data_IF_672074177340
#
_entry.id   IF_672074177340
#
_cell.length_a   1.000
_cell.length_b   1.000
_cell.length_c   1.000
_cell.angle_alpha   90.00
_cell.angle_beta   90.00
_cell.angle_gamma   90.00
#
_symmetry.space_group_name_H-M   'P 1'
#
loop_
_entity.id
_entity.type
_entity.pdbx_description
1 polymer ?
#
# COMPACT_ATOMS: atom_id res chain seq x y z
N UNK A 1 -21.94 19.73 -7.40
CA UNK A 1 -21.72 19.39 -6.11
C UNK A 1 -20.57 19.70 -5.64
N UNK A 2 -19.91 20.86 -4.87
CA UNK A 2 -18.52 20.40 -4.06
C UNK A 2 -18.27 20.12 -3.03
N UNK A 3 -18.55 18.29 -2.80
CA UNK A 3 -18.18 17.01 -2.81
C UNK A 3 -16.13 17.25 -1.97
N UNK A 4 -16.39 18.08 -0.92
CA UNK A 4 -15.29 18.30 -0.28
C UNK A 4 -14.57 16.51 0.22
N UNK A 5 -13.54 16.53 -0.28
CA UNK A 5 -12.84 15.31 -0.16
C UNK A 5 -12.75 14.68 1.55
N UNK A 6 -13.03 13.95 2.51
CA UNK A 6 -13.48 14.33 3.80
C UNK A 6 -11.60 14.19 4.22
N UNK A 7 -11.67 14.70 5.22
CA UNK A 7 -10.54 15.42 5.97
C UNK A 7 -9.71 14.05 6.19
N UNK A 8 -10.42 12.85 6.43
CA UNK A 8 -9.91 11.65 6.30
C UNK A 8 -8.84 11.65 5.75
N UNK A 9 -9.10 11.23 4.20
CA UNK A 9 -7.58 10.89 3.09
C UNK A 9 -6.41 11.61 3.63
N UNK A 10 -6.67 12.74 3.67
CA UNK A 10 -5.78 13.56 4.22
C UNK A 10 -5.01 13.63 5.40
N UNK A 11 -5.97 13.00 6.64
CA UNK A 11 -5.26 13.09 7.40
C UNK A 11 -4.45 11.21 7.85
N UNK A 12 -4.79 10.38 6.40
CA UNK A 12 -4.33 8.86 6.38
C UNK A 12 -2.25 9.38 5.32
N UNK A 13 -2.54 10.18 4.53
CA UNK A 13 -1.70 10.22 3.79
C UNK A 13 -0.31 11.49 4.87
N UNK A 14 -1.25 12.54 5.37
CA UNK A 14 0.00 12.85 6.58
C UNK A 14 0.45 12.27 7.72
N UNK A 15 -0.09 11.36 8.36
CA UNK A 15 0.29 10.34 9.45
C UNK A 15 1.32 9.48 8.60
N UNK A 16 1.31 8.48 7.34
CA UNK A 16 2.00 7.93 6.06
C UNK A 16 2.90 8.82 6.66
N UNK A 17 2.97 9.61 5.79
CA UNK A 17 3.99 10.55 5.78
C UNK A 17 5.26 10.88 6.53
N UNK A 18 4.60 11.44 7.98
CA UNK A 18 5.36 11.79 9.14
C UNK A 18 5.57 10.54 9.95
N UNK A 19 5.41 9.42 9.54
CA UNK A 19 5.82 7.94 9.96
C UNK A 19 7.30 7.64 9.07
N UNK A 20 6.89 7.62 8.01
CA UNK A 20 7.68 7.56 6.66
C UNK A 20 9.14 8.39 7.35
N UNK A 21 9.21 9.76 7.30
CA UNK A 21 10.27 10.79 7.68
C UNK A 21 10.62 10.54 8.92
N UNK A 22 9.93 10.01 10.46
CA UNK A 22 10.45 9.72 11.36
C UNK A 22 11.25 8.23 11.58
N UNK A 23 10.81 7.65 10.42
CA UNK A 23 12.19 6.07 10.31
C UNK A 23 13.13 6.44 9.20
N UNK A 24 12.77 7.93 8.97
CA UNK A 24 14.58 7.83 8.08
C UNK A 24 15.65 8.16 9.19
N UNK A 25 15.47 8.34 10.66
CA UNK A 25 15.98 8.49 11.38
C UNK A 25 16.99 7.82 11.75
N UNK A 26 16.22 6.12 11.71
CA UNK A 26 17.15 4.68 11.84
C UNK A 26 17.56 4.20 10.57
N UNK A 27 17.29 5.43 9.83
CA UNK A 27 18.51 4.78 8.63
C UNK A 27 20.40 5.49 8.95
N UNK A 28 20.41 6.10 9.80
CA UNK A 28 21.18 7.28 9.83
C UNK A 28 22.27 6.72 10.93
N UNK A 29 21.60 6.02 11.87
CA UNK A 29 22.09 5.36 13.21
C UNK A 29 22.63 4.92 14.03
N UNK A 30 22.23 3.29 13.12
CA UNK A 30 22.15 2.66 14.08
C UNK A 30 23.19 1.53 14.05
N UNK A 31 24.46 1.26 14.28
CA UNK A 31 25.30 0.32 14.26
C UNK A 31 25.30 -0.92 14.85
N UNK A 32 23.96 -0.67 16.00
CA UNK A 32 23.95 -2.10 16.69
C UNK A 32 22.98 -2.89 16.07
N UNK A 33 22.34 -2.66 14.85
CA UNK A 33 20.77 -3.48 13.93
C UNK A 33 21.50 -4.52 13.32
N UNK A 34 21.15 -5.77 13.19
CA UNK A 34 21.61 -6.98 12.09
C UNK A 34 21.19 -6.08 10.70
N UNK A 35 21.87 -7.08 9.85
CA UNK A 35 21.84 -6.86 8.56
C UNK A 35 20.01 -6.71 7.62
N UNK A 36 19.25 -7.56 8.75
CA UNK A 36 18.17 -8.34 8.15
C UNK A 36 17.05 -7.22 8.85
N UNK A 37 17.29 -6.53 9.91
CA UNK A 37 16.49 -5.74 10.53
C UNK A 37 16.62 -4.57 9.74
N UNK A 38 17.92 -4.23 9.56
CA UNK A 38 17.72 -2.65 8.54
C UNK A 38 17.56 -3.01 7.36
N UNK A 39 17.49 -4.09 6.69
CA UNK A 39 16.72 -4.50 5.60
C UNK A 39 15.02 -3.92 5.54
N UNK A 40 14.69 -5.06 6.69
CA UNK A 40 13.39 -4.86 6.75
C UNK A 40 12.54 -3.08 7.33
N UNK A 41 13.71 -3.03 8.17
CA UNK A 41 13.54 -1.55 8.04
C UNK A 41 13.30 -0.60 7.54
N UNK A 42 14.09 -0.32 5.88
CA UNK A 42 14.03 0.12 4.93
C UNK A 42 13.05 -0.10 4.11
N UNK A 43 12.46 -1.66 3.97
CA UNK A 43 11.24 -1.75 3.24
C UNK A 43 9.98 -1.22 3.80
N UNK A 44 10.04 -1.30 4.88
CA UNK A 44 8.64 -1.05 5.74
C UNK A 44 8.56 0.65 5.66
N UNK A 45 9.76 1.71 5.49
CA UNK A 45 9.72 2.86 5.43
C UNK A 45 9.63 3.37 4.40
N UNK A 46 9.75 2.63 2.70
CA UNK A 46 9.59 2.75 1.42
C UNK A 46 8.48 2.73 1.56
N UNK A 47 7.54 1.66 1.99
CA UNK A 47 6.36 1.14 1.31
C UNK A 47 5.66 1.71 2.10
N UNK A 48 5.33 2.49 3.39
CA UNK A 48 4.75 3.28 4.41
C UNK A 48 4.49 5.34 3.67
N UNK A 49 6.25 5.39 2.96
CA UNK A 49 6.15 6.46 1.61
C UNK A 49 5.19 6.38 0.65
N UNK A 50 5.63 5.39 0.12
CA UNK A 50 4.61 4.65 -1.14
C UNK A 50 3.10 4.98 -1.03
N UNK A 51 2.34 4.41 0.19
CA UNK A 51 1.01 4.66 0.76
C UNK A 51 0.67 6.05 0.76
N UNK A 52 1.70 6.76 1.53
CA UNK A 52 1.19 8.07 1.72
C UNK A 52 1.44 8.80 0.16
N UNK A 53 2.12 8.33 -0.40
CA UNK A 53 2.54 8.99 -1.99
C UNK A 53 1.37 8.50 -3.33
N UNK A 54 0.65 7.29 -2.70
CA UNK A 54 -0.39 6.70 -4.17
C UNK A 54 -1.43 7.34 -3.42
N UNK A 55 -1.91 7.51 -1.72
CA UNK A 55 -3.32 7.84 -1.75
C UNK A 55 -3.12 9.40 -1.95
N UNK A 56 -2.26 10.37 -2.20
CA UNK A 56 -2.15 11.85 -2.08
C UNK A 56 -1.93 11.56 -3.98
N UNK A 57 -1.60 10.97 -4.32
CA UNK A 57 -2.59 11.18 -6.05
C UNK A 57 -3.26 11.00 -6.31
N UNK A 58 -4.56 10.12 -5.49
CA UNK A 58 -5.71 10.24 -5.57
C UNK A 58 -6.62 11.32 -4.98
N UNK A 59 -6.16 12.15 -4.08
CA UNK A 59 -6.65 13.02 -3.37
C UNK A 59 -6.61 14.16 -4.02
N UNK A 60 -7.94 15.34 -4.13
CA UNK A 60 -8.31 16.30 -4.64
C UNK A 60 -7.53 17.33 -3.87
N UNK A 61 -7.02 18.01 -4.50
CA UNK A 61 -6.83 19.00 -5.82
C UNK A 61 -5.78 17.99 -6.60
N UNK A 62 -4.95 17.29 -6.27
CA UNK A 62 -3.50 16.74 -6.35
C UNK A 62 -4.17 15.83 -7.89
N UNK A 63 -4.86 14.58 -7.35
CA UNK A 63 -5.03 14.12 -8.57
C UNK A 63 -5.21 14.70 -10.30
N UNK A 64 -6.38 16.02 -10.37
CA UNK A 64 -6.84 16.70 -10.97
C UNK A 64 -5.51 17.94 -11.54
N UNK A 65 -4.21 18.07 -11.17
CA UNK A 65 -3.19 18.60 -11.19
C UNK A 65 -2.33 17.81 -11.67
N UNK A 66 -1.97 16.32 -11.34
CA UNK A 66 -1.32 15.32 -12.10
C UNK A 66 -1.95 14.98 -13.33
N UNK A 67 -3.40 14.86 -13.36
CA UNK A 67 -3.78 14.78 -15.43
C UNK A 67 -3.70 15.85 -15.68
N UNK A 68 -3.96 16.86 -15.06
CA UNK A 68 -3.80 18.34 -15.84
C UNK A 68 -2.61 18.63 -16.39
N UNK A 69 -1.65 18.67 -15.53
CA UNK A 69 0.10 18.85 -15.97
C UNK A 69 0.61 17.83 -17.04
N UNK A 70 0.17 16.60 -16.30
CA UNK A 70 0.39 15.30 -17.24
C UNK A 70 -0.56 15.18 -18.62
N UNK A 71 -1.57 16.04 -18.91
CA UNK A 71 -2.60 16.22 -19.84
C UNK A 71 -1.86 16.59 -21.69
N UNK A 72 -2.43 15.44 -22.42
CA UNK A 72 -1.27 15.21 -23.63
C UNK A 72 -1.86 14.77 -25.14
N UNK A 73 -1.20 14.33 -25.39
CA UNK A 73 -2.06 13.13 -26.77
C UNK A 73 -1.74 11.59 -25.88
N UNK A 74 -1.40 11.32 -24.70
CA UNK A 74 -0.92 10.07 -24.34
C UNK A 74 -1.69 9.29 -22.82
N UNK A 75 -2.47 9.98 -22.43
CA UNK A 75 -3.70 9.73 -21.51
C UNK A 75 -4.33 10.59 -20.18
N UNK A 76 -5.58 10.26 -20.40
CA UNK A 76 -6.50 10.74 -19.31
C UNK A 76 -6.42 11.03 -18.08
N UNK A 77 -6.08 9.16 -17.19
CA UNK A 77 -6.08 9.45 -15.51
C UNK A 77 -4.70 8.56 -15.66
N UNK A 78 -3.98 9.46 -15.30
CA UNK A 78 -2.37 8.97 -15.06
C UNK A 78 -2.34 9.01 -14.08
N UNK A 79 -3.06 9.93 -12.53
CA UNK A 79 -2.96 9.78 -11.47
C UNK A 79 -4.01 8.24 -10.50
N UNK A 80 -4.24 7.84 -11.55
CA UNK A 80 -5.27 6.82 -10.70
C UNK A 80 -3.42 5.24 -11.22
N UNK A 81 -3.16 5.65 -12.45
CA UNK A 81 -2.22 4.73 -12.86
C UNK A 81 -0.88 4.61 -11.49
N UNK A 82 -1.03 5.53 -11.57
CA UNK A 82 0.55 6.35 -10.24
C UNK A 82 0.25 5.75 -9.22
N UNK A 83 -0.95 6.31 -8.47
CA UNK A 83 -2.08 5.31 -7.37
C UNK A 83 -1.56 3.89 -7.15
N UNK A 84 -2.01 3.13 -8.68
CA UNK A 84 -2.50 1.84 -8.38
C UNK A 84 -0.96 0.94 -8.27
N UNK A 85 0.24 2.17 -9.00
CA UNK A 85 1.73 1.16 -8.79
C UNK A 85 1.89 1.55 -7.59
N UNK A 86 2.10 3.01 -7.09
CA UNK A 86 2.51 3.31 -5.82
C UNK A 86 1.92 2.01 -4.50
N UNK A 87 0.54 1.80 -4.43
CA UNK A 87 -0.29 0.79 -3.70
C UNK A 87 0.66 -0.21 -3.91
N UNK A 88 0.62 -1.01 -5.30
CA UNK A 88 1.00 -2.23 -5.42
C UNK A 88 2.45 -2.27 -4.67
N UNK A 89 3.23 -1.53 -5.13
CA UNK A 89 4.67 -1.64 -4.80
C UNK A 89 4.95 -1.96 -3.65
N UNK A 90 4.10 -0.63 -2.47
CA UNK A 90 4.53 -1.24 -1.16
C UNK A 90 3.77 -2.41 -0.65
N UNK A 91 2.53 -2.67 -1.49
CA UNK A 91 1.94 -3.85 -0.73
C UNK A 91 3.48 -5.18 -1.44
N UNK A 92 4.19 -5.09 -2.45
CA UNK A 92 4.84 -6.14 -2.33
C UNK A 92 6.11 -5.73 -1.36
N UNK A 93 6.46 -4.30 -1.05
CA UNK A 93 7.50 -4.43 -0.17
C UNK A 93 7.35 -5.01 1.07
N UNK A 94 6.13 -4.43 1.66
CA UNK A 94 5.49 -5.27 2.81
C UNK A 94 5.39 -6.78 2.98
N UNK A 95 4.61 -6.98 1.88
CA UNK A 95 5.29 -8.71 1.73
C UNK A 95 6.39 -9.06 1.94
N UNK A 96 7.81 -8.48 1.24
CA UNK A 96 9.01 -9.01 1.67
C UNK A 96 9.42 -9.15 3.06
N UNK A 97 9.05 -8.27 3.50
CA UNK A 97 9.59 -8.13 5.03
C UNK A 97 9.87 -9.31 6.07
N UNK A 98 8.65 -10.12 6.13
CA UNK A 98 8.50 -11.71 6.31
C UNK A 98 9.46 -12.49 5.93
N UNK A 99 9.88 -12.82 5.05
CA UNK A 99 10.83 -13.46 3.71
C UNK A 99 11.84 -13.10 4.06
N UNK A 100 12.39 -12.03 4.96
CA UNK A 100 14.15 -11.81 5.11
C UNK A 100 14.93 -12.89 5.52
N UNK A 101 14.28 -13.90 6.20
CA UNK A 101 14.71 -14.53 7.34
C UNK A 101 14.80 -16.17 6.13
N UNK A 102 14.72 -17.07 7.39
CA UNK A 102 14.54 -18.35 6.83
C UNK A 102 13.49 -19.12 5.35
N UNK A 103 13.02 -17.86 5.18
CA UNK A 103 12.17 -17.97 3.66
C UNK A 103 12.69 -17.09 2.64
N UNK A 104 14.02 -16.56 2.42
CA UNK A 104 15.00 -16.11 1.72
C UNK A 104 14.80 -16.25 -0.13
N UNK A 105 14.48 -17.49 0.64
CA UNK A 105 14.44 -18.65 -0.90
C UNK A 105 12.82 -18.26 -1.97
N UNK A 106 11.91 -17.78 -1.30
CA UNK A 106 10.44 -17.19 -1.75
C UNK A 106 10.83 -15.94 -2.44
N UNK A 107 11.84 -14.93 -1.58
CA UNK A 107 11.71 -13.65 -1.78
C UNK A 107 11.88 -13.24 -3.38
N UNK A 108 12.76 -13.37 -4.03
CA UNK A 108 12.71 -13.40 -5.19
C UNK A 108 11.39 -14.21 -6.22
N UNK A 109 10.77 -14.98 -6.22
CA UNK A 109 9.74 -15.27 -7.03
C UNK A 109 8.41 -14.36 -6.46
N UNK A 110 8.37 -14.05 -5.19
CA UNK A 110 7.34 -13.06 -4.84
C UNK A 110 7.43 -11.47 -5.56
N UNK A 111 8.61 -11.40 -5.50
CA UNK A 111 9.62 -9.94 -5.97
C UNK A 111 8.69 -9.67 -7.65
N UNK A 112 9.06 -11.21 -8.77
CA UNK A 112 9.06 -11.16 -9.96
C UNK A 112 7.93 -11.34 -10.17
N UNK A 113 6.87 -12.06 -9.46
CA UNK A 113 5.27 -11.79 -9.14
C UNK A 113 4.73 -10.57 -9.28
N UNK A 114 5.13 -9.76 -8.10
CA UNK A 114 5.10 -8.31 -8.16
C UNK A 114 5.11 -7.69 -9.46
N UNK A 115 6.18 -7.39 -9.75
CA UNK A 115 6.69 -6.42 -11.23
C UNK A 115 5.70 -7.15 -12.08
N UNK A 116 5.83 -8.54 -12.59
CA UNK A 116 5.11 -8.87 -13.82
C UNK A 116 3.42 -8.40 -13.59
N UNK A 117 3.24 -8.73 -12.30
CA UNK A 117 1.23 -7.81 -12.46
C UNK A 117 1.76 -6.52 -12.23
N UNK A 118 2.55 -5.74 -11.90
CA UNK A 118 2.24 -4.32 -12.34
C UNK A 118 2.56 -3.77 -13.73
N UNK A 119 3.66 -4.49 -14.88
CA UNK A 119 3.42 -4.48 -16.17
C UNK A 119 1.86 -4.71 -16.31
N UNK A 120 1.23 -5.85 -15.96
CA UNK A 120 -0.54 -6.11 -16.43
C UNK A 120 -1.06 -5.12 -16.32
N UNK A 121 -1.02 -4.13 -15.44
CA UNK A 121 -1.52 -3.05 -14.56
C UNK A 121 -1.18 -1.86 -15.37
N UNK A 122 -0.28 -1.68 -15.62
CA UNK A 122 0.20 -0.58 -16.82
C UNK A 122 -0.77 -0.70 -18.70
N UNK A 123 -0.54 -2.21 -18.53
CA UNK A 123 -1.16 -2.67 -19.84
C UNK A 123 -2.45 -2.74 -19.73
N UNK A 124 -3.29 -2.87 -18.76
CA UNK A 124 -4.61 -3.24 -18.68
C UNK A 124 -5.07 -1.81 -18.80
N UNK A 125 -4.26 -0.77 -17.98
CA UNK A 125 -4.63 0.62 -17.60
C UNK A 125 -4.82 1.79 -19.39
N UNK A 126 -3.92 0.74 -20.48
CA UNK A 126 -4.26 1.12 -21.54
C UNK A 126 -2.38 2.48 -21.73
N UNK A 127 -1.66 2.43 -20.47
CA UNK A 127 -0.84 3.74 -19.85
C UNK A 127 -1.87 4.71 -19.59
N UNK A 128 -2.54 4.32 -18.82
CA UNK A 128 -3.52 5.26 -18.40
C UNK A 128 -4.46 6.14 -18.94
N UNK A 129 -4.53 5.65 -19.92
CA UNK A 129 -6.06 5.72 -20.97
C UNK A 129 -7.42 5.31 -20.07
N UNK A 130 -7.46 4.40 -19.39
CA UNK A 130 -8.32 4.15 -18.54
C UNK A 130 -8.13 4.28 -17.37
N UNK A 131 -9.49 4.72 -16.55
CA UNK A 131 -9.54 4.78 -15.18
C UNK A 131 -10.07 3.81 -14.50
N UNK A 132 -9.39 3.54 -13.19
CA UNK A 132 -9.15 1.88 -12.68
C UNK A 132 -11.08 1.36 -12.57
N UNK A 133 -12.17 2.87 -11.73
CA UNK A 133 -13.38 2.15 -12.30
C UNK A 133 -14.07 1.52 -13.59
N UNK A 134 -13.74 1.70 -14.70
CA UNK A 134 -14.09 1.72 -16.13
C UNK A 134 -13.26 -0.15 -16.44
N UNK A 135 -11.81 -0.12 -15.73
CA UNK A 135 -11.13 -1.29 -16.66
C UNK A 135 -10.96 -2.80 -15.73
N UNK A 136 -12.16 -3.32 -15.60
CA UNK A 136 -12.08 -4.91 -14.97
C UNK A 136 -10.59 -5.77 -15.09
N UNK A 137 -10.46 -6.22 -15.99
CA UNK A 137 -8.26 -6.00 -15.84
C UNK A 137 -7.76 -5.63 -14.96
N UNK A 138 -8.05 -4.42 -15.02
CA UNK A 138 -7.05 -3.25 -13.75
C UNK A 138 -7.47 -3.80 -12.53
N UNK A 139 -8.63 -2.98 -12.40
CA UNK A 139 -9.22 -3.90 -10.80
C UNK A 139 -8.96 -4.67 -10.32
N UNK A 140 -9.35 -5.68 -11.40
CA UNK A 140 -8.75 -7.82 -10.87
C UNK A 140 -7.59 -7.69 -10.82
N UNK A 141 -6.10 -6.88 -11.58
CA UNK A 141 -5.06 -7.19 -11.09
C UNK A 141 -4.53 -6.83 -9.89
N UNK A 142 -4.82 -5.22 -9.23
CA UNK A 142 -5.07 -4.67 -8.87
C UNK A 142 -5.30 -5.40 -7.15
N UNK A 143 -6.31 -5.56 -7.23
CA UNK A 143 -6.75 -6.31 -6.16
C UNK A 143 -6.26 -7.72 -6.10
N UNK A 144 -5.21 -8.41 -6.96
CA UNK A 144 -4.74 -10.02 -7.21
C UNK A 144 -3.77 -9.37 -6.21
N UNK A 145 -2.68 -8.31 -6.30
CA UNK A 145 -1.35 -8.19 -5.66
C UNK A 145 -1.87 -7.32 -4.20
N UNK A 146 -2.81 -6.50 -4.38
CA UNK A 146 -3.67 -6.43 -2.80
C UNK A 146 -3.41 -7.44 -1.55
N UNK A 147 -4.32 -8.33 -2.50
CA UNK A 147 -4.93 -9.18 -1.91
C UNK A 147 -3.80 -10.88 -1.46
N UNK A 148 -2.98 -10.93 -2.33
CA UNK A 148 -1.99 -11.82 -2.20
C UNK A 148 -0.68 -11.43 -0.99
N UNK A 149 -0.39 -10.01 -1.40
CA UNK A 149 0.34 -9.59 -0.46
C UNK A 149 -0.27 -9.30 1.13
N UNK A 150 -1.13 -9.49 1.61
CA UNK A 150 -1.96 -9.98 2.73
C UNK A 150 -1.98 -11.24 2.98
N UNK A 151 -2.19 -11.94 2.39
CA UNK A 151 -2.61 -13.29 2.55
C UNK A 151 -1.08 -14.14 3.26
N UNK A 152 -0.36 -13.35 2.18
CA UNK A 152 1.68 -13.69 2.81
C UNK A 152 1.77 -13.13 3.83
N UNK A 153 1.70 -11.81 4.40
CA UNK A 153 1.84 -11.54 5.36
C UNK A 153 0.88 -12.36 6.30
N UNK A 154 -0.03 -12.20 6.30
CA UNK A 154 -0.80 -13.10 7.62
C UNK A 154 -0.12 -14.40 7.75
N UNK A 155 -0.38 -14.74 6.63
CA UNK A 155 0.31 -16.68 6.86
C UNK A 155 1.15 -16.88 6.89
N UNK A 156 2.40 -15.60 6.68
CA UNK A 156 3.71 -15.64 7.16
C UNK A 156 4.08 -15.22 8.91
N UNK A 157 3.17 -14.17 9.26
CA UNK A 157 3.08 -13.24 10.25
C UNK A 157 2.74 -14.25 11.72
N UNK A 158 1.27 -14.77 11.19
CA UNK A 158 0.27 -15.45 12.26
C UNK A 158 1.45 -16.59 13.51
N UNK A 159 1.93 -17.49 12.23
CA UNK A 159 3.09 -18.77 13.18
C UNK A 159 4.17 -17.66 13.96
N UNK A 160 4.76 -16.36 13.85
CA UNK A 160 5.70 -15.53 14.15
C UNK A 160 5.19 -15.06 15.30
N UNK A 161 4.09 -14.92 15.69
CA UNK A 161 3.06 -13.54 16.81
C UNK A 161 3.38 -13.97 18.13
N UNK A 162 4.30 -15.42 18.55
CA UNK A 162 4.71 -15.46 19.84
C UNK A 162 5.62 -14.26 20.29
N UNK A 163 5.37 -13.17 20.63
CA UNK A 163 6.11 -11.81 21.06
C UNK A 163 6.78 -10.66 20.04
N UNK A 164 6.17 -10.72 19.07
CA UNK A 164 6.74 -9.52 18.10
C UNK A 164 5.28 -8.74 18.23
N UNK A 165 5.25 -7.81 18.76
CA UNK A 165 4.44 -6.57 18.60
C UNK A 165 3.91 -5.99 17.46
N UNK A 166 5.19 -5.24 16.47
CA UNK A 166 5.27 -5.34 15.04
C UNK A 166 5.21 -6.46 14.10
N UNK A 167 4.42 -7.44 14.30
CA UNK A 167 4.07 -8.34 13.34
C UNK A 167 2.56 -8.40 13.60
N UNK A 168 2.05 -8.39 15.06
CA UNK A 168 0.44 -8.45 15.36
C UNK A 168 0.29 -6.92 14.86
N UNK A 169 0.96 -5.57 14.57
CA UNK A 169 0.54 -4.60 13.59
C UNK A 169 0.40 -4.57 12.34
N UNK A 170 1.40 -5.44 11.58
CA UNK A 170 1.20 -5.46 10.16
C UNK A 170 0.47 -6.78 9.97
N UNK A 171 -0.14 -7.40 10.84
CA UNK A 171 -1.16 -8.51 10.96
C UNK A 171 -2.93 -7.62 10.47
N UNK A 172 -2.73 -6.71 11.44
CA UNK A 172 -4.01 -6.18 11.96
C UNK A 172 -3.90 -5.37 10.46
N UNK A 173 -3.14 -4.47 10.09
CA UNK A 173 -3.17 -3.89 8.62
C UNK A 173 -3.67 -4.68 7.84
N UNK A 174 -2.45 -6.19 7.51
CA UNK A 174 -2.85 -6.86 6.31
C UNK A 174 -4.91 -7.09 6.68
N UNK A 175 -5.25 -7.32 7.78
CA UNK A 175 -6.46 -7.98 7.91
C UNK A 175 -7.24 -6.71 7.46
N UNK A 176 -7.47 -5.88 7.95
CA UNK A 176 -8.03 -4.66 7.50
C UNK A 176 -8.14 -4.17 5.70
N UNK A 177 -7.05 -4.76 5.28
CA UNK A 177 -6.89 -4.68 3.70
C UNK A 177 -7.37 -5.48 2.83
N UNK A 178 -7.37 -6.85 3.67
CA UNK A 178 -8.38 -7.80 3.11
C UNK A 178 -9.62 -8.13 3.11
N UNK A 179 -10.49 -7.06 4.54
CA UNK A 179 -11.64 -7.39 4.31
C UNK A 179 -11.67 -5.78 3.22
N UNK A 180 -11.13 -4.94 3.23
CA UNK A 180 -11.25 -3.93 2.27
C UNK A 180 -11.15 -4.53 0.55
N UNK A 181 -10.03 -5.14 0.22
CA UNK A 181 -10.02 -5.61 -0.89
C UNK A 181 -10.96 -6.39 -1.34
N UNK A 182 -11.45 -7.65 0.04
CA UNK A 182 -12.76 -8.50 -0.37
C UNK A 182 -14.05 -7.76 -0.38
N UNK A 183 -14.28 -7.15 0.28
CA UNK A 183 -15.58 -5.40 0.05
C UNK A 183 -15.76 -5.23 -1.72
N UNK A 184 -14.50 -4.90 -2.05
CA UNK A 184 -14.01 -4.42 -3.30
C UNK A 184 -14.35 -5.30 -4.81
N UNK A 185 -14.17 -6.69 -4.08
CA UNK A 185 -14.29 -7.51 -5.59
C UNK A 185 -15.50 -8.06 -5.20
N UNK A 186 -16.18 -8.35 -3.85
CA UNK A 186 -17.71 -8.83 -3.38
C UNK A 186 -18.58 -7.82 -4.89
N UNK A 187 -18.69 -6.32 -4.34
CA UNK A 187 -19.39 -5.38 -5.01
C UNK A 187 -19.14 -5.68 -6.48
N UNK A 188 -18.02 -5.55 -6.59
CA UNK A 188 -17.60 -5.44 -8.12
C UNK A 188 -18.09 -6.74 -8.74
N UNK A 189 -18.21 -7.85 -8.03
CA UNK A 189 -19.02 -9.19 -9.03
C UNK A 189 -20.54 -8.97 -8.71
N UNK A 190 -20.94 -8.82 -7.35
CA UNK A 190 -22.63 -8.88 -7.19
C UNK A 190 -23.04 -7.48 -7.19
N UNK A 191 -22.72 -5.86 -7.18
CA UNK A 191 -23.19 -5.47 -6.89
C UNK A 191 -22.68 -3.74 -7.59
N UNK A 192 -22.04 -3.79 -9.06
CA UNK A 192 -20.65 -2.73 -9.71
C UNK A 192 -21.41 -1.47 -10.13
N UNK A 193 -22.75 -0.96 -9.48
CA UNK A 193 -23.19 -0.11 -9.16
C UNK A 193 -23.30 1.00 -7.98
N UNK A 194 -23.08 0.16 -7.47
CA UNK A 194 -22.49 0.30 -5.49
C UNK A 194 -21.54 0.89 -5.32
N UNK A 195 -20.49 -0.30 -6.28
CA UNK A 195 -19.05 0.31 -6.19
C UNK A 195 -18.49 1.36 -6.73
N UNK A 196 -19.08 1.61 -7.83
CA UNK A 196 -19.25 2.88 -8.59
C UNK A 196 -19.34 4.33 -8.12
N UNK A 197 -20.31 3.98 -7.03
CA UNK A 197 -21.14 4.81 -6.91
C UNK A 197 -20.54 5.55 -4.88
N UNK A 198 -20.10 4.40 -4.42
CA UNK A 198 -19.26 4.37 -3.11
C UNK A 198 -17.73 4.54 -2.82
N UNK A 199 -17.16 3.98 -4.26
CA UNK A 199 -15.56 3.47 -4.44
C UNK A 199 -14.99 4.28 -3.40
N UNK A 200 -14.78 5.40 -3.11
CA UNK A 200 -13.82 6.36 -2.77
C UNK A 200 -14.37 6.63 -1.15
N UNK A 201 -15.67 5.95 -0.66
CA UNK A 201 -15.89 6.24 0.77
C UNK A 201 -15.22 4.99 1.55
N UNK A 202 -15.28 3.70 0.38
CA UNK A 202 -14.76 2.36 0.89
C UNK A 202 -12.74 2.47 1.34
N UNK A 203 -12.96 3.11 -0.14
CA UNK A 203 -11.28 3.78 -0.16
C UNK A 203 -10.63 4.63 1.19
N UNK A 204 -11.68 5.31 1.36
CA UNK A 204 -11.67 6.06 2.44
C UNK A 204 -11.36 5.71 3.82
N UNK A 205 -12.68 4.69 4.12
CA UNK A 205 -12.68 3.60 5.43
C UNK A 205 -11.27 3.01 5.50
N UNK A 206 -10.82 2.06 4.70
CA UNK A 206 -10.17 1.22 4.52
C UNK A 206 -8.42 2.09 4.42
N UNK A 207 -8.19 3.16 3.66
CA UNK A 207 -7.06 3.47 3.70
C UNK A 207 -6.50 3.86 5.51
N UNK A 208 -7.95 4.78 6.30
CA UNK A 208 -7.68 4.73 7.17
C UNK A 208 -6.91 4.01 8.53
N UNK A 209 -7.24 2.93 8.19
CA UNK A 209 -7.66 1.29 9.61
C UNK A 209 -6.23 1.39 8.68
N UNK A 210 -5.67 1.29 7.21
CA UNK A 210 -4.18 0.31 6.75
C UNK A 210 -3.30 1.48 7.29
N UNK A 211 -3.43 3.17 7.01
CA UNK A 211 -2.77 4.16 7.85
C UNK A 211 -2.46 3.77 9.29
N UNK A 212 -3.41 4.03 9.83
CA UNK A 212 -3.09 3.38 11.37
C UNK A 212 -2.61 2.19 11.63
N UNK A 213 -2.60 1.15 11.09
CA UNK A 213 -1.81 -0.09 11.43
C UNK A 213 -0.48 -0.31 10.69
N UNK A 214 -0.38 0.24 9.76
CA UNK A 214 1.25 0.69 8.98
C UNK A 214 1.87 1.42 9.52
N UNK A 215 1.00 3.00 10.40
CA UNK A 215 1.64 3.86 11.11
C UNK A 215 2.12 3.05 12.06
N UNK A 216 1.02 2.69 13.31
CA UNK A 216 1.58 2.07 14.61
C UNK A 216 2.45 0.82 14.73
N UNK A 217 2.80 -0.11 13.12
CA UNK A 217 3.77 -0.75 13.23
C UNK A 217 5.29 0.07 12.70
N UNK A 218 4.80 1.28 12.42
CA UNK A 218 6.22 2.23 12.00
C UNK A 218 6.95 2.94 13.21
N UNK A 219 6.19 3.47 14.34
CA UNK A 219 6.58 3.95 15.29
C UNK A 219 6.43 2.79 15.98
N UNK A 220 5.93 1.71 16.52
CA UNK A 220 6.61 0.85 17.19
C UNK A 220 7.84 0.20 16.91
N UNK A 221 8.66 -0.09 15.13
CA UNK A 221 9.78 -0.22 15.19
C UNK A 221 10.93 1.18 15.02
N UNK A 222 9.98 2.27 15.06
CA UNK A 222 11.45 3.65 15.64
C UNK A 222 11.23 3.19 17.06
N UNK A 223 10.21 3.25 17.67
CA UNK A 223 10.64 3.13 19.27
C UNK A 223 11.28 1.81 20.02
N UNK A 224 11.62 0.98 19.59
CA UNK A 224 12.78 -0.65 19.17
C UNK A 224 14.11 0.09 18.82
N UNK A 225 13.59 0.82 17.74
CA UNK A 225 15.61 1.46 16.94
C UNK A 225 15.84 2.03 18.08
N UNK A 226 15.10 3.00 18.76
CA UNK A 226 15.85 4.04 19.84
C UNK A 226 16.55 3.56 20.61
N UNK A 227 15.23 2.62 21.46
CA UNK A 227 15.71 1.76 22.63
C UNK A 227 17.13 0.83 22.65
N UNK A 228 17.69 0.59 21.39
CA UNK A 228 18.70 -0.33 21.21
C UNK A 228 19.90 0.29 21.07
N UNK A 229 19.77 1.73 20.11
CA UNK A 229 20.85 2.56 20.27
C UNK A 229 21.19 3.25 21.54
#
# INVERSE_FOLDING_TARGET
MTGGYPANVWFSISLLIFVALARLTLWRGNRTTSPAALHASRLLTTATALLGLGFAFQADPFHDWVDALLHPPLAENLSDLIHALCIMTACVLLGSIPLTGTRARVRRPWMVFGVVLMLVVVIASGLGARPIAGAQLYQNTFAAVVLSSCVLIVVTTVRQLRGARLLAALTFAALAAIASAGTTVYTLIFAPTFMQDHYDQILTVTSVLVAVGVGTAGLYGLWLGWRRS
#
